data_IF_104969450618
#
_entry.id   IF_104969450618
#
_cell.length_a   1.000
_cell.length_b   1.000
_cell.length_c   1.000
_cell.angle_alpha   90.00
_cell.angle_beta   90.00
_cell.angle_gamma   90.00
#
_symmetry.space_group_name_H-M   'P 1'
#
loop_
_entity.id
_entity.type
_entity.pdbx_description
1 polymer ?
#
# COMPACT_ATOMS: atom_id res chain seq x y z
N UNK A 1 8.77 -5.19 -16.99
CA UNK A 1 8.31 -5.33 -16.66
C UNK A 1 7.81 -6.18 -15.43
N UNK A 2 7.58 -6.69 -14.91
CA UNK A 2 6.93 -8.13 -14.12
C UNK A 2 7.01 -7.75 -12.89
N UNK A 3 7.23 -6.51 -12.23
CA UNK A 3 7.62 -6.35 -10.64
C UNK A 3 6.29 -6.67 -10.13
N UNK A 4 6.58 -7.45 -9.12
CA UNK A 4 5.50 -7.46 -8.19
C UNK A 4 6.07 -7.18 -6.60
N UNK A 5 4.83 -6.54 -6.02
CA UNK A 5 4.94 -6.69 -5.16
C UNK A 5 3.98 -7.59 -3.91
N UNK A 6 4.43 -8.27 -2.83
CA UNK A 6 4.24 -9.07 -1.86
C UNK A 6 3.76 -8.68 -0.31
N UNK A 7 3.19 -8.67 -0.33
CA UNK A 7 2.70 -8.21 1.47
C UNK A 7 3.53 -9.36 2.15
N UNK A 8 4.56 -8.80 3.49
CA UNK A 8 5.00 -9.59 4.08
C UNK A 8 3.50 -10.85 5.37
N UNK A 9 3.69 -11.47 5.20
CA UNK A 9 2.64 -12.55 6.12
C UNK A 9 2.93 -12.03 7.44
N UNK A 10 3.65 -11.38 8.04
CA UNK A 10 3.73 -11.47 9.17
C UNK A 10 3.12 -9.79 9.92
N UNK A 11 3.19 -9.12 8.31
CA UNK A 11 3.03 -7.40 8.73
C UNK A 11 1.13 -7.49 8.81
N UNK A 12 1.04 -6.36 9.62
CA UNK A 12 -0.25 -6.48 9.77
C UNK A 12 -0.83 -4.59 9.47
N UNK A 13 -1.70 -5.20 8.29
CA UNK A 13 -2.46 -3.74 7.53
C UNK A 13 -3.90 -3.34 7.62
N UNK A 14 -4.11 -2.52 8.72
CA UNK A 14 -5.20 -1.76 8.64
C UNK A 14 -5.40 -1.21 8.07
N UNK A 15 -6.52 -0.46 7.41
CA UNK A 15 -7.34 0.94 6.97
C UNK A 15 -8.73 1.21 7.77
N UNK A 16 -9.15 2.09 8.26
CA UNK A 16 -10.19 2.90 8.41
C UNK A 16 -10.42 4.40 7.73
N UNK A 17 -11.59 4.47 7.20
CA UNK A 17 -12.34 6.33 6.84
C UNK A 17 -12.15 6.98 7.53
N UNK A 18 -11.42 7.70 7.80
CA UNK A 18 -11.96 9.30 8.58
C UNK A 18 -12.39 10.29 8.19
N UNK A 19 -13.48 10.68 8.04
CA UNK A 19 -14.43 12.16 6.82
C UNK A 19 -13.87 11.67 5.75
N UNK A 20 -13.27 12.79 5.11
CA UNK A 20 -12.84 12.52 3.52
C UNK A 20 -11.35 12.18 3.45
N UNK A 21 -10.58 11.66 5.01
CA UNK A 21 -9.48 11.07 4.58
C UNK A 21 -9.19 9.76 4.78
N UNK A 22 -8.24 8.88 4.69
CA UNK A 22 -8.07 7.34 5.45
C UNK A 22 -7.18 7.18 6.49
N UNK A 23 -7.37 6.54 7.57
CA UNK A 23 -6.08 6.07 8.08
C UNK A 23 -5.89 4.95 7.97
N UNK A 24 -4.27 4.63 7.77
CA UNK A 24 -3.64 3.29 7.64
C UNK A 24 -3.17 2.94 8.80
N UNK A 25 -3.40 1.71 9.49
CA UNK A 25 -2.48 1.23 10.09
C UNK A 25 -1.42 -0.09 10.01
N UNK A 26 0.12 0.40 10.02
CA UNK A 26 1.19 -0.29 10.16
C UNK A 26 2.00 -0.89 10.56
N UNK A 27 2.44 -1.92 10.57
CA UNK A 27 3.45 -2.00 11.91
C UNK A 27 3.53 -1.18 13.51
N UNK A 28 2.28 -1.33 13.78
CA UNK A 28 2.08 -0.49 15.34
C UNK A 28 2.05 0.81 15.31
N UNK A 29 1.83 1.09 13.56
CA UNK A 29 1.93 3.05 13.80
C UNK A 29 0.87 3.39 12.81
N UNK A 30 0.48 4.14 12.87
CA UNK A 30 -0.84 4.74 12.09
C UNK A 30 -0.78 6.19 11.58
N UNK A 31 -1.11 6.61 10.49
CA UNK A 31 -0.79 7.29 9.52
C UNK A 31 -2.02 7.80 8.62
N UNK A 32 -2.39 9.16 8.64
CA UNK A 32 -3.43 9.47 7.51
C UNK A 32 -2.96 9.85 6.61
N UNK A 33 -4.13 9.31 5.06
CA UNK A 33 -3.51 9.68 4.17
C UNK A 33 -4.56 10.40 3.29
N UNK A 34 -4.33 11.11 2.29
CA UNK A 34 -5.42 11.67 1.13
C UNK A 34 -6.67 10.84 0.93
N UNK A 35 -8.00 10.86 0.94
CA UNK A 35 -9.03 10.27 0.60
C UNK A 35 -8.87 9.54 -0.97
N UNK A 36 -7.98 9.96 -1.53
CA UNK A 36 -8.15 9.39 -3.12
C UNK A 36 -7.19 8.20 -3.08
N UNK A 37 -6.59 7.73 -1.97
CA UNK A 37 -5.77 6.66 -1.57
C UNK A 37 -6.58 5.58 -0.39
N UNK A 38 -7.94 5.81 -1.34
CA UNK A 38 -8.69 4.81 -0.40
C UNK A 38 -8.82 3.44 -1.13
N UNK A 39 -9.01 3.72 -2.79
CA UNK A 39 -8.56 2.62 -3.55
C UNK A 39 -7.14 1.73 -3.60
N UNK A 40 -6.42 2.53 -3.49
CA UNK A 40 -4.88 1.66 -2.87
C UNK A 40 -4.68 0.87 -2.02
N UNK A 41 -5.48 1.56 -0.99
CA UNK A 41 -5.51 0.24 0.58
C UNK A 41 -5.88 -0.39 0.37
N UNK A 42 -7.38 -0.42 -0.44
CA UNK A 42 -8.12 -1.64 -0.38
C UNK A 42 -7.32 -2.74 -0.95
N UNK A 43 -6.46 -2.16 -1.96
CA UNK A 43 -5.43 -3.26 -2.68
C UNK A 43 -4.75 -3.85 -1.91
N UNK A 44 -3.77 -2.94 -1.14
CA UNK A 44 -2.91 -3.22 -0.18
C UNK A 44 -3.40 -4.06 0.93
N UNK A 45 -4.39 -3.66 1.42
CA UNK A 45 -4.83 -4.90 2.52
C UNK A 45 -5.67 -5.96 2.43
N UNK A 46 -6.00 -5.93 1.03
CA UNK A 46 -6.75 -7.56 0.85
C UNK A 46 -6.21 -8.24 0.01
N UNK A 47 -4.61 -7.35 -1.48
CA UNK A 47 -4.23 -8.54 -1.66
C UNK A 47 -3.32 -9.14 -1.44
N UNK A 48 -2.83 -10.82 -1.62
CA UNK A 48 -1.17 -10.77 -1.41
C UNK A 48 -0.74 -10.54 -2.19
N UNK A 49 -0.39 -10.17 -3.36
CA UNK A 49 -0.11 -9.87 -4.56
C UNK A 49 -0.26 -8.48 -4.83
N UNK A 50 0.96 -7.71 -5.31
CA UNK A 50 0.28 -6.69 -6.43
C UNK A 50 1.01 -6.44 -7.24
N UNK A 51 0.37 -6.52 -8.79
CA UNK A 51 1.05 -6.61 -9.78
C UNK A 51 0.83 -5.13 -10.37
N UNK A 52 2.45 -4.74 -11.06
CA UNK A 52 2.79 -3.45 -11.51
C UNK A 52 2.15 -3.06 -12.61
N UNK A 53 1.20 -3.77 -13.55
CA UNK A 53 -0.04 -2.98 -13.95
C UNK A 53 -0.89 -2.87 -13.23
N UNK A 54 -1.52 -3.48 -12.15
CA UNK A 54 -2.75 -3.15 -11.05
C UNK A 54 -2.34 -1.43 -10.32
N UNK A 55 -0.72 -1.37 -10.74
CA UNK A 55 -0.84 -0.13 -9.69
C UNK A 55 -0.12 1.02 -10.31
N UNK A 56 -0.55 1.19 -11.80
CA UNK A 56 0.18 2.07 -12.56
C UNK A 56 0.00 3.87 -12.40
N UNK A 57 -1.80 3.50 -12.51
CA UNK A 57 -1.75 5.24 -12.17
C UNK A 57 -1.57 5.37 -10.45
N UNK A 58 -1.48 4.28 -9.39
CA UNK A 58 -0.62 5.21 -8.28
C UNK A 58 0.86 5.16 -8.07
N UNK A 59 1.54 4.19 -9.16
CA UNK A 59 2.65 4.73 -9.02
C UNK A 59 3.46 6.16 -9.91
N UNK A 60 2.08 6.39 -10.97
CA UNK A 60 2.05 8.11 -11.52
C UNK A 60 1.96 9.00 -10.26
N UNK A 61 1.36 8.97 -9.50
CA UNK A 61 0.74 9.66 -8.05
C UNK A 61 1.78 9.42 -7.20
N UNK A 62 2.16 10.90 -6.90
CA UNK A 62 3.44 11.34 -5.57
C UNK A 62 3.04 10.62 -4.65
N UNK A 63 1.64 10.91 -3.92
CA UNK A 63 1.28 10.30 -3.18
C UNK A 63 1.37 9.04 -2.85
N UNK A 64 0.24 8.34 -3.74
CA UNK A 64 0.54 6.63 -4.01
C UNK A 64 1.84 6.17 -4.15
N UNK A 65 2.71 6.47 -4.97
CA UNK A 65 3.83 6.17 -4.73
C UNK A 65 4.76 6.04 -3.57
N UNK A 66 4.37 7.30 -2.90
CA UNK A 66 4.94 7.67 -1.40
C UNK A 66 5.17 6.46 -0.59
N UNK A 67 3.84 6.26 -0.97
CA UNK A 67 3.10 5.42 0.66
C UNK A 67 3.86 3.60 0.10
N UNK A 68 3.64 3.51 -1.09
CA UNK A 68 4.17 2.25 -1.71
C UNK A 68 5.83 2.19 -0.93
N UNK A 69 6.25 3.40 -1.34
CA UNK A 69 7.56 3.50 -0.91
C UNK A 69 8.23 3.15 0.43
N UNK A 70 7.14 3.84 1.34
CA UNK A 70 7.21 3.63 2.61
C UNK A 70 6.57 2.22 2.83
N UNK A 71 6.15 1.29 2.92
CA UNK A 71 5.91 -0.17 2.97
C UNK A 71 6.65 -0.70 2.78
N UNK A 72 7.39 -0.46 1.69
CA UNK A 72 8.14 -1.38 1.20
C UNK A 72 9.56 -1.33 2.74
N UNK A 73 10.06 0.07 2.75
CA UNK A 73 10.99 0.23 3.94
C UNK A 73 10.65 -0.31 4.96
N UNK A 74 9.61 -0.26 5.67
CA UNK A 74 8.95 -0.49 6.84
C UNK A 74 9.15 -1.75 6.75
N UNK A 75 9.29 -2.87 5.36
CA UNK A 75 8.93 -4.29 5.49
C UNK A 75 7.36 -4.79 5.18
N UNK A 76 6.81 -4.31 5.58
CA UNK A 76 5.09 -4.32 5.10
C UNK A 76 5.20 -4.81 3.59
N UNK A 77 5.67 -4.31 2.86
CA UNK A 77 5.86 -4.80 1.18
C UNK A 77 7.23 -5.26 0.96
N UNK A 78 7.62 -6.16 0.09
CA UNK A 78 8.63 -6.35 -0.37
C UNK A 78 8.04 -6.85 -1.88
N UNK A 79 9.60 -7.32 -2.97
CA UNK A 79 9.26 -6.99 -4.50
C UNK A 79 9.62 -8.64 -3.81
N UNK A 80 8.95 -9.27 -4.79
CA UNK A 80 9.19 -10.83 -5.60
C UNK A 80 9.77 -10.75 -6.84
N UNK A 81 10.74 -11.84 -6.87
CA UNK A 81 11.13 -11.98 -8.06
C UNK A 81 10.49 -13.27 -8.70
N UNK A 82 10.04 -13.19 -10.11
CA UNK A 82 9.73 -14.27 -11.15
C UNK A 82 10.41 -15.76 -11.24
#
# INVERSE_FOLDING_TARGET
>A
DGAILVRNPSARLAWSEVDDDVLLFASGQSRYLPGKLRELLKLVCSADALHSENLGEWLADEDGRDLLCELVKQGSLGFADE
#
